data_IF_873729109199
#
_entry.id   IF_873729109199
#
_cell.length_a   1.000
_cell.length_b   1.000
_cell.length_c   1.000
_cell.angle_alpha   90.00
_cell.angle_beta   90.00
_cell.angle_gamma   90.00
#
_symmetry.space_group_name_H-M   'P 1'
#
loop_
_entity.id
_entity.type
_entity.pdbx_description
1 polymer ?
#
# COMPACT_ATOMS: atom_id res chain seq x y z
N UNK A 1 3.43 0.95 -18.16
CA UNK A 1 2.27 1.59 -18.21
C UNK A 1 1.84 2.49 -19.12
N UNK A 2 1.99 3.10 -20.59
CA UNK A 2 1.42 3.34 -21.25
C UNK A 2 0.44 3.39 -22.13
N UNK A 3 -0.34 1.90 -21.58
CA UNK A 3 -1.32 1.94 -22.01
C UNK A 3 -2.28 1.97 -21.25
N UNK A 4 -2.60 2.21 -19.87
CA UNK A 4 -3.23 2.26 -19.15
C UNK A 4 -3.74 3.64 -19.54
N UNK A 5 -5.22 3.73 -19.53
CA UNK A 5 -5.57 5.07 -19.24
C UNK A 5 -5.60 5.96 -18.35
N UNK A 6 -5.72 7.87 -18.92
CA UNK A 6 -5.52 8.38 -17.75
C UNK A 6 -7.01 8.43 -17.26
N UNK A 7 -6.40 8.71 -15.42
CA UNK A 7 -7.37 8.77 -14.16
C UNK A 7 -8.27 7.63 -14.47
N UNK A 8 -7.73 6.17 -14.62
CA UNK A 8 -8.57 4.86 -14.34
C UNK A 8 -8.38 4.47 -13.16
N UNK A 9 -6.89 4.75 -12.73
CA UNK A 9 -6.46 4.33 -11.41
C UNK A 9 -7.10 5.00 -9.72
N UNK A 10 -7.79 4.02 -9.36
CA UNK A 10 -7.96 3.86 -7.71
C UNK A 10 -6.94 3.85 -6.81
N UNK A 11 -6.25 3.31 -7.04
CA UNK A 11 -4.90 2.76 -5.79
C UNK A 11 -4.11 2.20 -6.61
N UNK A 12 -3.01 2.78 -6.79
CA UNK A 12 -1.32 2.33 -6.86
C UNK A 12 -0.96 1.68 -5.52
N UNK A 13 -0.46 0.16 -5.61
CA UNK A 13 -0.29 -0.44 -4.48
C UNK A 13 1.00 -1.33 -4.76
N UNK A 14 2.02 -1.08 -4.45
CA UNK A 14 3.69 -1.35 -5.17
C UNK A 14 4.38 -1.98 -4.15
N UNK A 15 5.10 -2.86 -4.58
CA UNK A 15 6.67 -3.02 -3.80
C UNK A 15 7.43 -3.03 -4.55
N UNK A 16 8.29 -1.55 -4.95
CA UNK A 16 9.03 -1.13 -6.23
C UNK A 16 10.32 -1.83 -5.46
N UNK A 17 11.21 -1.78 -6.59
CA UNK A 17 12.87 -2.38 -6.36
C UNK A 17 13.64 -1.08 -5.67
N UNK A 18 14.08 -1.32 -4.74
CA UNK A 18 14.51 -0.27 -3.78
C UNK A 18 16.09 -0.31 -4.27
N UNK A 19 16.66 -1.13 -4.93
CA UNK A 19 18.13 -1.09 -5.31
C UNK A 19 19.21 -1.03 -3.92
N UNK A 20 18.58 -2.45 -3.15
CA UNK A 20 19.65 -2.27 -1.46
C UNK A 20 19.74 -4.09 -1.57
N UNK A 21 19.53 -4.43 -2.65
CA UNK A 21 19.94 -6.15 -2.79
C UNK A 21 21.02 -6.59 -4.04
N UNK A 22 21.83 -7.43 -3.97
CA UNK A 22 22.79 -7.89 -5.36
C UNK A 22 21.49 -8.81 -6.15
N UNK A 23 20.18 -8.81 -6.56
CA UNK A 23 19.92 -9.12 -7.57
C UNK A 23 19.81 -8.62 -8.67
N UNK A 24 19.40 -9.09 -9.90
CA UNK A 24 19.46 -8.34 -11.08
C UNK A 24 18.16 -7.66 -11.28
N UNK A 25 17.09 -7.70 -10.65
CA UNK A 25 16.16 -6.89 -10.53
C UNK A 25 15.91 -5.92 -9.35
N UNK A 26 16.81 -5.75 -8.68
CA UNK A 26 16.60 -4.43 -7.99
C UNK A 26 17.38 -3.55 -8.37
N UNK A 27 16.55 -3.12 -9.41
CA UNK A 27 17.04 -1.96 -9.71
C UNK A 27 15.89 -0.98 -10.03
N UNK A 28 16.54 0.78 -8.87
CA UNK A 28 15.69 1.68 -8.97
C UNK A 28 14.91 1.88 -10.65
N UNK A 29 13.31 2.12 -10.31
CA UNK A 29 13.17 3.02 -11.32
C UNK A 29 13.50 4.11 -11.38
N UNK A 30 13.50 5.03 -12.67
CA UNK A 30 13.39 6.23 -13.23
C UNK A 30 12.33 7.43 -12.35
N UNK A 31 12.30 7.71 -10.86
CA UNK A 31 11.74 8.04 -10.13
C UNK A 31 10.77 9.43 -10.84
N UNK A 32 11.63 10.34 -11.65
CA UNK A 32 10.52 11.47 -12.91
C UNK A 32 9.78 10.93 -13.60
N UNK A 33 10.05 9.72 -14.25
CA UNK A 33 9.32 8.75 -15.38
C UNK A 33 8.17 8.22 -14.90
N UNK A 34 8.31 7.49 -12.73
CA UNK A 34 7.34 6.65 -12.70
C UNK A 34 6.15 7.51 -11.53
N UNK A 35 6.58 8.72 -10.83
CA UNK A 35 6.01 9.64 -10.72
C UNK A 35 4.66 10.37 -11.91
N UNK A 36 5.63 10.90 -13.01
CA UNK A 36 5.09 11.37 -14.45
C UNK A 36 3.67 10.36 -14.49
N UNK A 37 4.24 8.98 -14.82
CA UNK A 37 2.99 7.84 -15.09
C UNK A 37 1.94 7.79 -14.37
N UNK A 38 2.70 7.59 -12.61
CA UNK A 38 1.49 7.67 -11.98
C UNK A 38 0.66 8.83 -11.45
N UNK A 39 0.91 10.23 -11.77
CA UNK A 39 0.21 11.34 -12.11
C UNK A 39 -0.86 11.27 -13.19
N UNK A 40 -0.50 10.36 -14.04
CA UNK A 40 -1.21 10.25 -15.39
C UNK A 40 -2.57 9.69 -15.09
N UNK A 41 -2.30 8.40 -14.59
CA UNK A 41 -3.05 7.13 -14.43
C UNK A 41 -3.72 7.10 -13.45
N UNK A 42 -3.34 7.56 -12.10
CA UNK A 42 -4.16 7.92 -10.86
C UNK A 42 -5.67 9.12 -10.92
N UNK A 43 -6.50 8.68 -10.52
CA UNK A 43 -7.54 9.57 -10.16
C UNK A 43 -7.94 10.85 -9.39
N UNK A 44 -8.43 11.97 -9.58
CA UNK A 44 -8.19 12.63 -8.54
C UNK A 44 -8.03 12.22 -7.25
N UNK A 45 -9.23 11.28 -6.82
CA UNK A 45 -9.20 10.42 -5.57
C UNK A 45 -8.35 9.96 -5.37
N UNK A 46 -7.70 9.51 -6.36
CA UNK A 46 -6.63 7.72 -6.06
C UNK A 46 -5.71 8.06 -5.28
N UNK A 47 -5.27 7.13 -4.68
CA UNK A 47 -3.89 6.71 -3.24
C UNK A 47 -3.21 5.85 -4.23
N UNK A 48 -1.74 6.21 -3.79
CA UNK A 48 -0.69 6.21 -4.47
C UNK A 48 0.26 5.00 -2.70
N UNK A 49 0.23 4.15 -2.85
CA UNK A 49 0.75 3.18 -1.55
C UNK A 49 1.84 2.45 -2.14
N UNK A 50 3.18 2.82 -1.57
CA UNK A 50 4.59 2.02 -1.57
C UNK A 50 5.31 1.43 -0.76
N UNK A 51 5.26 -0.01 -0.74
CA UNK A 51 6.66 -0.56 0.43
C UNK A 51 7.81 0.28 0.05
N UNK A 52 8.42 0.35 1.11
CA UNK A 52 9.77 1.17 1.14
C UNK A 52 10.54 1.14 2.36
N UNK A 53 12.04 0.99 2.63
CA UNK A 53 12.36 1.10 3.68
C UNK A 53 13.73 2.00 3.08
N UNK A 54 14.25 2.28 4.56
CA UNK A 54 15.30 3.67 4.15
C UNK A 54 16.62 2.91 3.19
N UNK A 55 17.65 3.62 2.74
CA UNK A 55 17.30 4.82 2.16
C UNK A 55 16.21 5.45 1.23
N UNK A 56 15.79 4.42 0.42
CA UNK A 56 14.63 4.12 -0.43
C UNK A 56 13.61 5.18 -0.35
N UNK A 57 13.36 5.45 0.83
CA UNK A 57 11.85 5.92 1.83
C UNK A 57 12.48 7.40 1.68
N UNK A 58 13.26 7.85 1.99
CA UNK A 58 13.50 9.10 1.38
C UNK A 58 13.70 9.57 0.20
N UNK A 59 14.41 9.10 -0.66
CA UNK A 59 14.05 9.01 -1.94
C UNK A 59 12.44 9.53 -2.12
N UNK A 60 12.00 8.34 -2.39
CA UNK A 60 10.05 8.56 -2.75
C UNK A 60 9.74 10.24 -1.93
N UNK A 61 9.75 9.86 -0.99
CA UNK A 61 9.20 11.28 -0.33
C UNK A 61 9.51 12.62 -1.07
N UNK A 62 10.78 12.80 -1.10
CA UNK A 62 11.37 14.02 -1.67
C UNK A 62 11.16 14.24 -3.05
N UNK A 63 10.85 13.20 -3.70
CA UNK A 63 9.88 13.44 -5.13
C UNK A 63 8.50 13.56 -4.62
N UNK A 64 7.70 13.20 -3.81
CA UNK A 64 6.58 13.52 -3.04
C UNK A 64 6.27 14.96 -3.03
N UNK A 65 7.31 15.54 -2.46
CA UNK A 65 7.49 16.55 -2.07
C UNK A 65 6.92 17.86 -3.19
N UNK A 66 7.95 17.56 -4.35
CA UNK A 66 8.48 18.25 -5.51
C UNK A 66 7.30 18.10 -6.74
N UNK A 67 6.79 16.90 -6.56
CA UNK A 67 5.49 16.72 -7.48
C UNK A 67 3.83 16.75 -7.63
N UNK A 68 3.40 16.53 -8.52
CA UNK A 68 1.61 16.92 -8.38
C UNK A 68 1.26 15.86 -7.49
N UNK A 69 1.86 14.58 -6.51
CA UNK A 69 1.29 13.70 -5.96
C UNK A 69 2.21 13.78 -4.41
N UNK A 70 1.34 14.47 -3.78
CA UNK A 70 1.84 14.79 -2.57
C UNK A 70 1.97 13.78 -1.30
N UNK A 71 3.15 13.81 -0.54
CA UNK A 71 3.32 13.04 0.35
C UNK A 71 2.03 13.01 1.87
N UNK A 72 1.27 12.19 2.39
CA UNK A 72 0.30 12.77 2.65
C UNK A 72 0.66 11.82 4.52
N UNK A 73 1.31 10.52 4.75
CA UNK A 73 1.56 10.00 5.94
C UNK A 73 2.23 8.55 5.70
N UNK A 74 2.92 8.03 6.75
CA UNK A 74 3.42 6.75 6.62
C UNK A 74 2.71 5.65 7.60
N UNK A 75 2.59 4.53 6.56
CA UNK A 75 2.35 3.60 7.56
C UNK A 75 3.55 2.71 7.73
N UNK A 76 3.51 1.92 8.97
CA UNK A 76 4.47 0.86 9.83
C UNK A 76 3.97 -0.47 9.32
N UNK A 77 4.37 -1.04 9.21
CA UNK A 77 4.17 -2.72 9.01
C UNK A 77 5.07 -3.39 9.77
N UNK A 78 4.99 -4.19 11.28
CA UNK A 78 5.64 -4.85 11.74
C UNK A 78 5.46 -6.02 11.46
N UNK A 79 6.49 -6.75 11.18
CA UNK A 79 6.79 -8.19 10.67
C UNK A 79 6.85 -8.69 12.29
N UNK A 80 6.55 -10.27 12.11
CA UNK A 80 6.39 -11.43 12.70
C UNK A 80 8.07 -11.56 12.94
N UNK A 81 8.76 -11.75 11.54
CA UNK A 81 10.28 -12.13 11.34
C UNK A 81 11.35 -10.85 11.42
N UNK A 82 12.19 -10.87 12.57
CA UNK A 82 13.55 -10.54 12.43
C UNK A 82 14.67 -10.40 10.73
N UNK A 83 15.29 -9.20 9.91
CA UNK A 83 15.64 -9.29 8.97
C UNK A 83 16.96 -8.96 9.26
N UNK A 84 18.13 -8.79 8.57
CA UNK A 84 19.23 -8.14 8.26
C UNK A 84 20.78 -8.77 9.47
N UNK A 85 20.19 -10.04 9.52
CA UNK A 85 21.25 -10.64 10.24
C UNK A 85 22.77 -10.48 10.39
N UNK A 86 22.85 -10.49 9.13
CA UNK A 86 24.53 -10.29 8.72
C UNK A 86 25.38 -9.05 9.01
N UNK A 87 24.71 -8.14 9.01
CA UNK A 87 24.79 -6.52 9.80
C UNK A 87 24.07 -6.60 11.49
N UNK A 88 24.10 -7.99 12.17
CA UNK A 88 23.46 -7.67 13.68
C UNK A 88 24.28 -7.03 14.28
N UNK A 89 26.03 -7.57 14.13
CA UNK A 89 26.78 -7.05 15.43
C UNK A 89 27.00 -5.38 14.71
N UNK A 90 26.68 -4.65 14.27
CA UNK A 90 27.02 -3.17 14.03
C UNK A 90 25.79 -2.50 13.92
N UNK A 91 24.82 -3.42 14.17
CA UNK A 91 23.42 -2.50 13.76
C UNK A 91 22.21 -3.00 13.99
N UNK A 92 20.96 -2.38 14.51
CA UNK A 92 19.71 -3.26 15.47
C UNK A 92 19.53 -4.00 14.12
N UNK A 93 18.67 -5.21 14.16
CA UNK A 93 18.17 -6.07 13.15
C UNK A 93 16.85 -5.31 12.93
N UNK A 94 16.19 -5.64 11.53
CA UNK A 94 15.66 -4.90 11.21
C UNK A 94 13.82 -5.18 11.10
N UNK A 95 12.54 -5.33 11.92
CA UNK A 95 11.30 -5.55 12.04
C UNK A 95 10.22 -4.96 11.87
N UNK A 96 10.71 -3.59 10.93
CA UNK A 96 9.22 -3.35 10.37
C UNK A 96 9.74 -2.64 8.32
N UNK A 97 8.94 -2.63 7.57
CA UNK A 97 8.73 -1.70 6.42
C UNK A 97 7.69 -0.81 6.83
N UNK A 98 8.31 0.18 5.80
CA UNK A 98 7.48 1.09 5.33
C UNK A 98 6.48 1.23 4.36
N UNK A 99 5.40 2.36 4.48
CA UNK A 99 4.47 1.75 3.33
C UNK A 99 3.93 3.62 3.38
N UNK A 100 4.67 4.22 1.84
CA UNK A 100 4.54 5.62 2.47
C UNK A 100 3.24 5.94 1.31
N UNK A 101 2.63 6.83 1.60
CA UNK A 101 1.15 7.40 1.03
C UNK A 101 1.43 8.49 0.42
N UNK A 102 0.56 8.48 -0.82
CA UNK A 102 0.70 9.55 -1.87
C UNK A 102 -0.90 9.72 -2.41
N UNK A 103 -1.49 11.30 -2.51
CA UNK A 103 -2.33 11.76 -3.81
C UNK A 103 -2.32 13.12 -4.03
N UNK A 104 -3.01 13.02 -4.91
CA UNK A 104 -3.25 14.58 -5.61
C UNK A 104 -3.95 15.21 -4.61
N UNK A 105 -4.95 15.00 -3.87
CA UNK A 105 -5.75 15.22 -2.81
C UNK A 105 -5.93 14.92 -1.62
N UNK A 106 -6.96 14.92 -0.85
CA UNK A 106 -7.30 13.62 -0.08
C UNK A 106 -8.07 12.66 -0.54
N UNK A 107 -7.56 11.27 -0.90
CA UNK A 107 -8.43 10.39 -1.48
C UNK A 107 -9.24 9.99 -0.30
N UNK A 108 -9.96 8.56 -1.08
CA UNK A 108 -10.92 7.53 -0.27
C UNK A 108 -9.90 7.15 0.91
N UNK A 109 -10.63 7.11 2.14
CA UNK A 109 -10.01 6.89 3.27
C UNK A 109 -11.79 5.93 4.05
N UNK A 110 -11.03 4.51 4.32
CA UNK A 110 -11.85 3.75 5.04
C UNK A 110 -11.40 3.56 5.86
N UNK A 111 -11.08 3.64 7.30
CA UNK A 111 -10.32 3.68 8.81
C UNK A 111 -10.94 1.86 9.42
N UNK A 112 -10.06 0.84 9.40
CA UNK A 112 -10.61 -0.20 9.50
C UNK A 112 -10.58 -1.07 11.08
N UNK A 113 -11.80 -1.42 11.50
CA UNK A 113 -11.65 -2.20 12.46
C UNK A 113 -12.30 -1.15 13.37
N UNK A 114 -12.78 -0.11 13.33
CA UNK A 114 -13.50 0.88 14.17
C UNK A 114 -14.98 0.23 14.77
N UNK A 115 -14.74 1.01 15.63
CA UNK A 115 -16.26 0.21 16.71
C UNK A 115 -17.35 1.31 16.52
N UNK A 116 -18.35 1.02 16.57
CA UNK A 116 -19.53 1.97 16.22
C UNK A 116 -19.69 2.22 18.37
N UNK A 117 -19.71 3.30 18.28
CA UNK A 117 -20.48 4.14 19.66
C UNK A 117 -22.04 4.03 20.20
N UNK A 118 -22.27 3.20 21.14
CA UNK A 118 -23.29 3.10 22.07
C UNK A 118 -24.07 4.60 21.88
N UNK A 119 -23.01 5.49 22.52
CA UNK A 119 -23.91 6.85 22.60
C UNK A 119 -22.61 8.14 21.73
N UNK A 120 -23.02 8.76 21.05
CA UNK A 120 -22.07 9.66 20.28
C UNK A 120 -21.72 10.41 21.57
N UNK A 121 -20.21 11.04 20.75
CA UNK A 121 -19.56 11.85 21.69
C UNK A 121 -19.32 13.25 21.27
N UNK A 122 -19.91 14.64 21.82
CA UNK A 122 -19.78 15.89 21.08
C UNK A 122 -18.55 16.46 21.52
N UNK A 123 -17.11 16.47 20.53
CA UNK A 123 -16.36 17.35 20.83
C UNK A 123 -16.30 18.87 20.64
N UNK A 124 -16.36 19.44 21.72
CA UNK A 124 -16.62 21.02 21.82
C UNK A 124 -14.79 21.63 21.27
N UNK A 125 -15.04 22.83 19.88
CA UNK A 125 -13.45 23.64 19.49
C UNK A 125 -12.89 23.60 20.45
N UNK A 126 -11.64 23.42 20.61
CA UNK A 126 -10.49 23.64 21.42
C UNK A 126 -9.73 24.72 21.44
N UNK A 127 -10.02 26.07 21.62
CA UNK A 127 -9.63 27.30 21.37
C UNK A 127 -7.90 27.33 22.42
N UNK A 128 -6.96 27.78 22.14
CA UNK A 128 -5.62 28.20 22.96
C UNK A 128 -5.13 26.82 22.72
N UNK A 129 -5.22 26.11 21.70
CA UNK A 129 -4.15 24.59 21.93
C UNK A 129 -2.71 24.92 20.67
N UNK A 130 -1.76 24.28 21.18
CA UNK A 130 -0.19 24.64 19.83
C UNK A 130 -0.61 23.78 18.97
N UNK A 131 -1.81 23.17 18.81
CA UNK A 131 -2.09 22.02 17.38
C UNK A 131 -3.05 22.62 16.85
N UNK A 132 -3.52 22.28 15.55
CA UNK A 132 -4.37 22.54 14.60
C UNK A 132 -5.74 22.86 15.30
N UNK A 133 -6.24 24.15 15.56
CA UNK A 133 -7.47 24.52 16.12
C UNK A 133 -8.46 24.03 15.63
N UNK A 134 -9.30 23.02 15.98
CA UNK A 134 -10.86 22.61 15.55
C UNK A 134 -11.46 24.13 15.68
N UNK A 135 -11.79 24.47 14.33
CA UNK A 135 -12.86 25.92 14.36
C UNK A 135 -14.20 25.69 14.53
N UNK A 136 -14.55 24.06 14.18
CA UNK A 136 -15.78 23.57 14.80
C UNK A 136 -16.35 22.09 15.61
N UNK A 137 -17.33 22.21 16.21
CA UNK A 137 -17.49 21.43 16.74
C UNK A 137 -17.93 19.48 15.97
N UNK A 138 -17.43 18.69 16.36
CA UNK A 138 -17.60 17.54 15.80
C UNK A 138 -17.83 16.45 16.62
N UNK A 139 -18.84 15.14 16.30
CA UNK A 139 -19.75 14.28 16.61
C UNK A 139 -18.80 13.27 16.09
N UNK A 140 -18.34 12.31 16.93
CA UNK A 140 -17.72 11.25 16.90
C UNK A 140 -18.75 10.04 17.39
N UNK A 141 -19.01 8.85 16.32
CA UNK A 141 -20.25 7.97 16.34
C UNK A 141 -18.85 6.72 16.14
N UNK A 142 -18.17 6.94 15.78
CA UNK A 142 -17.02 5.06 16.10
C UNK A 142 -16.21 5.49 16.94
N UNK A 143 -15.60 4.44 17.29
CA UNK A 143 -13.83 4.67 18.14
C UNK A 143 -13.21 3.66 17.78
N UNK A 144 -11.88 3.37 17.98
CA UNK A 144 -10.74 2.39 17.80
C UNK A 144 -10.61 2.63 16.18
N UNK A 145 -10.03 3.88 16.21
CA UNK A 145 -9.31 4.47 14.64
C UNK A 145 -8.08 3.58 14.65
N UNK A 146 -8.05 3.06 13.62
CA UNK A 146 -6.32 2.55 13.41
C UNK A 146 -4.87 3.24 13.45
N UNK A 147 -4.44 2.91 14.38
CA UNK A 147 -2.68 3.95 14.46
C UNK A 147 -2.39 3.57 13.20
N UNK A 148 -1.15 3.87 13.26
CA UNK A 148 -0.26 3.76 11.90
C UNK A 148 0.97 2.62 12.10
N UNK A 149 0.48 1.91 13.11
CA UNK A 149 1.40 0.24 12.85
C UNK A 149 0.95 -0.18 12.96
N UNK A 150 0.90 -1.00 11.90
CA UNK A 150 0.15 -2.83 11.75
C UNK A 150 0.84 -4.01 11.64
N UNK A 151 0.36 -4.68 12.57
CA UNK A 151 0.50 -5.94 12.89
C UNK A 151 0.52 -6.83 12.19
N UNK A 152 1.28 -7.27 11.07
CA UNK A 152 1.23 -8.85 10.32
C UNK A 152 1.73 -9.52 10.05
N UNK A 153 1.56 -11.31 10.01
CA UNK A 153 2.35 -12.11 9.70
C UNK A 153 3.34 -12.10 8.58
N UNK A 154 4.01 -11.93 8.31
CA UNK A 154 5.23 -12.28 7.27
C UNK A 154 4.71 -14.18 7.05
N UNK A 155 4.97 -14.07 5.51
CA UNK A 155 4.87 -15.06 4.81
C UNK A 155 5.91 -15.69 5.62
N UNK A 156 6.02 -17.22 5.54
CA UNK A 156 6.94 -18.50 5.95
C UNK A 156 7.36 -18.52 4.41
N UNK A 157 9.16 -18.78 4.60
CA UNK A 157 9.81 -18.88 3.63
C UNK A 157 9.42 -20.36 2.70
N UNK A 158 8.84 -21.55 3.09
CA UNK A 158 8.68 -22.68 2.47
C UNK A 158 7.32 -22.43 1.71
N UNK A 159 6.46 -21.57 1.83
CA UNK A 159 4.97 -21.28 0.92
C UNK A 159 5.27 -20.19 -0.01
N UNK A 160 6.10 -19.17 -0.04
CA UNK A 160 6.68 -18.05 -1.01
C UNK A 160 6.67 -18.48 -2.71
N UNK A 161 5.90 -17.98 -3.38
CA UNK A 161 5.96 -17.81 -4.83
C UNK A 161 7.31 -16.78 -5.21
N UNK A 162 7.72 -15.77 -4.50
CA UNK A 162 8.29 -15.15 -4.68
C UNK A 162 9.34 -14.23 -3.38
N UNK A 163 10.51 -13.98 -3.57
CA UNK A 163 11.41 -13.70 -2.28
C UNK A 163 10.97 -12.74 -1.20
N UNK A 164 10.25 -11.78 -2.16
CA UNK A 164 9.96 -10.44 -1.44
C UNK A 164 7.98 -10.37 -1.23
N UNK A 165 7.35 -11.34 -1.12
CA UNK A 165 6.16 -11.58 -1.30
C UNK A 165 5.64 -11.05 -0.18
N UNK A 166 4.42 -10.16 -0.57
CA UNK A 166 3.84 -9.00 0.99
C UNK A 166 2.80 -9.87 1.39
N UNK A 167 2.23 -10.31 2.60
CA UNK A 167 1.32 -10.83 2.96
C UNK A 167 -0.31 -10.30 2.77
N UNK A 168 -0.62 -11.38 2.18
CA UNK A 168 -2.10 -11.12 1.74
C UNK A 168 -2.89 -10.06 2.37
N UNK A 169 -3.40 -10.86 3.59
CA UNK A 169 -4.06 -10.24 5.15
C UNK A 169 -3.96 -8.83 4.88
N UNK A 170 -2.37 -8.29 4.91
CA UNK A 170 -1.67 -6.79 4.46
C UNK A 170 -2.42 -5.99 3.46
N UNK A 171 -1.82 -6.78 2.21
CA UNK A 171 -2.59 -6.10 1.02
C UNK A 171 -4.13 -5.85 0.94
N UNK A 172 -4.61 -6.97 1.86
CA UNK A 172 -6.08 -6.64 1.78
C UNK A 172 -6.40 -5.62 2.35
N UNK A 173 -6.35 -5.16 3.66
CA UNK A 173 -6.42 -4.12 4.68
C UNK A 173 -6.15 -3.05 3.76
N UNK A 174 -5.39 -2.85 3.39
CA UNK A 174 -4.77 -1.55 2.28
C UNK A 174 -5.82 -1.53 1.32
N UNK A 175 -5.98 -2.37 0.47
CA UNK A 175 -6.91 -2.05 -0.33
C UNK A 175 -8.47 -1.74 0.07
N UNK A 176 -8.60 -2.56 0.88
CA UNK A 176 -9.71 -1.60 1.73
C UNK A 176 -10.03 -0.77 2.47
N UNK A 177 -9.07 -0.05 3.17
CA UNK A 177 -8.76 1.15 3.51
C UNK A 177 -8.81 2.23 2.08
N UNK A 178 -8.38 1.96 0.85
CA UNK A 178 -8.22 2.90 0.23
C UNK A 178 -8.94 3.14 -1.43
N UNK A 179 -9.88 1.99 -1.05
CA UNK A 179 -11.02 1.86 -2.73
C UNK A 179 -12.63 1.73 -2.29
N UNK A 180 -13.07 1.38 -2.90
CA UNK A 180 -14.84 0.60 -2.83
C UNK A 180 -14.72 -0.64 -3.78
N UNK A 181 -15.61 -1.44 -3.37
CA UNK A 181 -15.73 -2.20 -4.31
C UNK A 181 -16.10 -2.21 -6.10
N UNK A 182 -15.54 -2.80 -6.87
CA UNK A 182 -15.12 -2.53 -8.41
C UNK A 182 -14.39 -1.46 -9.03
N UNK A 183 -13.18 -0.86 -7.96
CA UNK A 183 -12.44 0.28 -7.96
C UNK A 183 -10.99 -0.45 -8.87
N UNK A 184 -10.50 0.32 -9.22
CA UNK A 184 -8.68 -0.36 -9.90
C UNK A 184 -7.77 -0.25 -9.24
N UNK A 185 -7.14 -1.27 -8.94
CA UNK A 185 -6.01 -1.66 -8.34
C UNK A 185 -4.59 -2.01 -9.14
N UNK A 186 -3.31 -0.93 -9.21
CA UNK A 186 -2.65 -1.42 -9.88
C UNK A 186 -1.37 -1.47 -9.19
N UNK A 187 -0.59 -2.76 -9.89
CA UNK A 187 0.36 -3.02 -9.33
C UNK A 187 1.44 -3.17 -10.09
N UNK A 188 2.63 -2.42 -10.26
CA UNK A 188 3.77 -2.33 -11.59
C UNK A 188 4.80 -3.11 -11.11
N UNK A 189 4.57 -3.69 -10.33
CA UNK A 189 5.69 -4.82 -9.97
C UNK A 189 5.24 -6.13 -9.20
N UNK A 190 4.50 -6.55 -9.86
CA UNK A 190 3.50 -7.51 -9.07
C UNK A 190 4.35 -8.56 -8.43
N UNK A 191 5.27 -9.25 -9.39
CA UNK A 191 5.82 -10.25 -9.11
C UNK A 191 4.84 -11.62 -9.68
N UNK A 192 4.56 -12.42 -7.99
CA UNK A 192 3.87 -13.73 -8.04
C UNK A 192 2.87 -13.30 -7.89
N UNK A 193 2.09 -11.69 -8.17
CA UNK A 193 0.84 -11.60 -8.38
C UNK A 193 0.02 -10.83 -6.89
N UNK A 194 0.69 -11.16 -5.59
CA UNK A 194 -0.17 -11.00 -4.66
C UNK A 194 -0.78 -9.75 -4.51
N UNK A 195 -0.46 -8.71 -4.64
CA UNK A 195 -1.75 -7.27 -5.09
C UNK A 195 -2.92 -7.93 -5.53
N UNK A 196 -3.06 -8.41 -6.85
CA UNK A 196 -4.18 -8.81 -7.69
C UNK A 196 -4.90 -9.53 -7.34
N UNK A 197 -3.75 -10.96 -6.70
CA UNK A 197 -4.95 -11.95 -6.06
C UNK A 197 -5.66 -11.04 -4.52
N UNK A 198 -5.09 -10.27 -3.83
CA UNK A 198 -5.67 -9.53 -2.61
C UNK A 198 -6.98 -8.66 -3.93
N UNK A 199 -6.34 -7.94 -4.58
CA UNK A 199 -7.59 -7.08 -5.00
C UNK A 199 -9.14 -8.10 -6.00
N UNK A 200 -8.88 -9.21 -6.20
CA UNK A 200 -9.63 -10.01 -6.60
C UNK A 200 -10.46 -10.39 -5.61
N UNK A 201 -9.94 -10.49 -4.84
CA UNK A 201 -10.30 -11.19 -3.10
C UNK A 201 -11.19 -10.38 -2.80
N UNK A 202 -11.30 -9.16 -2.89
CA UNK A 202 -11.64 -7.96 -2.33
C UNK A 202 -12.89 -7.26 -3.35
N UNK A 203 -13.09 -8.02 -4.44
CA UNK A 203 -13.82 -7.53 -5.30
C UNK A 203 -13.44 -6.50 -5.85
N UNK A 204 -12.19 -5.91 -5.99
CA UNK A 204 -11.81 -5.07 -6.98
C UNK A 204 -11.01 -5.24 -8.30
N UNK A 205 -11.18 -4.93 -9.13
CA UNK A 205 -10.40 -4.88 -10.69
C UNK A 205 -8.98 -4.77 -10.25
N UNK A 206 -8.16 -5.42 -10.84
CA UNK A 206 -6.53 -4.64 -10.98
C UNK A 206 -6.16 -4.61 -12.29
N UNK A 207 -4.79 -4.34 -12.20
CA UNK A 207 -4.12 -4.34 -13.47
C UNK A 207 -2.35 -4.72 -12.87
N UNK A 208 -2.01 -5.88 -13.19
CA UNK A 208 -0.40 -6.22 -12.76
C UNK A 208 0.31 -6.13 -14.03
N UNK A 209 1.95 -5.58 -13.97
CA UNK A 209 2.60 -5.59 -14.78
C UNK A 209 3.81 -6.50 -14.09
N UNK A 210 4.19 -7.27 -14.76
CA UNK A 210 5.45 -7.95 -14.52
C UNK A 210 6.67 -8.30 -15.46
N UNK A 211 7.76 -8.12 -15.35
CA UNK A 211 8.35 -8.33 -16.55
C UNK A 211 9.40 -9.41 -16.38
N UNK A 212 9.24 -10.79 -15.57
CA UNK A 212 9.90 -11.79 -15.38
C UNK A 212 8.33 -12.52 -16.26
N UNK A 213 9.01 -13.23 -17.47
CA UNK A 213 7.55 -14.36 -17.18
C UNK A 213 7.38 -15.48 -16.77
N UNK A 214 8.22 -15.94 -15.99
CA UNK A 214 8.37 -17.02 -15.04
C UNK A 214 7.08 -16.65 -13.13
N UNK A 215 7.34 -15.55 -13.25
CA UNK A 215 6.62 -14.66 -12.07
C UNK A 215 5.40 -14.39 -12.73
N UNK A 216 5.33 -13.90 -14.06
CA UNK A 216 3.98 -13.37 -14.46
C UNK A 216 3.12 -14.69 -14.52
N UNK A 217 3.66 -15.64 -15.26
CA UNK A 217 2.90 -17.30 -15.27
C UNK A 217 2.32 -17.37 -13.76
N UNK A 218 3.08 -17.27 -12.56
CA UNK A 218 2.88 -17.80 -11.63
C UNK A 218 1.82 -16.84 -11.04
N UNK A 219 1.56 -15.56 -11.52
CA UNK A 219 0.48 -14.71 -10.60
C UNK A 219 -0.77 -14.81 -11.45
N UNK A 220 -0.72 -14.82 -12.96
CA UNK A 220 -1.67 -15.50 -13.88
C UNK A 220 -2.70 -16.73 -12.75
N UNK A 221 -1.66 -17.83 -12.50
CA UNK A 221 -2.65 -19.02 -11.95
C UNK A 221 -3.27 -18.65 -11.09
N UNK A 222 -2.32 -17.94 -9.60
CA UNK A 222 -2.85 -17.49 -8.68
C UNK A 222 -4.19 -16.63 -8.53
N UNK A 223 -3.78 -15.75 -9.43
CA UNK A 223 -4.96 -14.70 -9.65
C UNK A 223 -6.68 -15.42 -9.76
N UNK A 224 -5.88 -16.45 -11.27
CA UNK A 224 -7.67 -17.46 -11.39
C UNK A 224 -8.18 -18.09 -10.37
N UNK A 225 -6.98 -18.68 -9.81
CA UNK A 225 -7.00 -19.55 -8.21
C UNK A 225 -8.66 -18.86 -7.63
N UNK A 226 -8.04 -17.51 -6.99
CA UNK A 226 -8.53 -16.39 -6.26
C UNK A 226 -9.78 -16.13 -7.03
N UNK A 227 -10.12 -15.50 -8.31
CA UNK A 227 -11.46 -15.07 -8.67
C UNK A 227 -12.15 -16.59 -8.98
N UNK A 228 -11.92 -17.84 -8.94
CA UNK A 228 -12.71 -19.13 -9.11
C UNK A 228 -13.31 -18.98 -7.71
N UNK A 229 -12.42 -18.91 -6.49
CA UNK A 229 -12.77 -18.80 -5.33
C UNK A 229 -13.77 -18.23 -5.31
N UNK A 230 -13.89 -16.49 -5.29
CA UNK A 230 -14.21 -16.07 -4.75
C UNK A 230 -16.30 -15.83 -5.25
N UNK A 231 -16.13 -16.66 -7.04
CA UNK A 231 -17.47 -17.20 -7.67
C UNK A 231 -18.24 -18.04 -6.81
N UNK A 232 -17.38 -19.47 -5.91
CA UNK A 232 -18.06 -20.51 -5.27
C UNK A 232 -18.35 -19.84 -3.85
N UNK A 233 -17.66 -18.46 -3.61
CA UNK A 233 -18.31 -18.29 -2.27
C UNK A 233 -19.57 -17.39 -2.01
N UNK A 234 -19.93 -16.62 -3.13
CA UNK A 234 -20.84 -16.08 -3.84
C UNK A 234 -21.92 -16.66 -4.03
#
# INVERSE_FOLDING_TARGET
MPRIPRESVDLVLCDLPYGTTASTWDKIIPMDKLWAEYTRVLKPRGTVALFCVQPFTSLLVTHGLKGKLHYRYMWVWLKSNKTNFGAAHIQPLRIYEEIAVFGKCSGKYYPQNTKKLDEPILWQPRTGSVYRKNKSASLQTVTNYPVNALSFKSKNSNTRYHPNEKPEALLRYLIRTYTDAGDMVLDNTMGSGSTCVAAAIEGRRYIGIERDDKYYDIACVRVTEAERQVRIDT
#
